data_IF_412395627276
#
_entry.id   IF_412395627276
#
_cell.length_a   1.000
_cell.length_b   1.000
_cell.length_c   1.000
_cell.angle_alpha   90.00
_cell.angle_beta   90.00
_cell.angle_gamma   90.00
#
_symmetry.space_group_name_H-M   'P 1'
#
loop_
_entity.id
_entity.type
_entity.pdbx_description
1 polymer ?
#
# COMPACT_ATOMS: atom_id res chain seq x y z
N UNK A 1 3.52 -34.30 -8.61
CA UNK A 1 2.71 -33.39 -8.90
C UNK A 1 2.09 -32.21 -7.51
N UNK A 2 3.01 -31.41 -7.40
CA UNK A 2 3.06 -30.56 -6.35
C UNK A 2 1.38 -29.93 -6.21
N UNK A 3 0.30 -30.20 -5.27
CA UNK A 3 -0.47 -29.49 -5.27
C UNK A 3 -0.57 -27.81 -5.29
N UNK A 4 -0.90 -26.89 -6.15
CA UNK A 4 -0.73 -25.45 -6.25
C UNK A 4 -1.18 -25.02 -4.81
N UNK A 5 0.08 -24.37 -3.85
CA UNK A 5 0.01 -24.13 -2.33
C UNK A 5 -1.59 -23.38 -2.24
N UNK A 6 -2.46 -23.95 -1.36
CA UNK A 6 -3.38 -22.73 -0.92
C UNK A 6 -3.08 -21.66 -0.55
N UNK A 7 -4.29 -20.87 -0.80
CA UNK A 7 -4.03 -19.09 -0.94
C UNK A 7 -3.03 -18.61 0.02
N UNK A 8 -3.12 -19.13 1.59
CA UNK A 8 -2.00 -18.92 2.65
C UNK A 8 -0.45 -19.65 2.43
N UNK A 9 -0.40 -20.66 1.69
CA UNK A 9 0.55 -20.67 1.60
C UNK A 9 1.85 -20.42 0.60
N UNK A 10 0.64 -19.60 -0.74
CA UNK A 10 1.34 -19.21 -1.79
C UNK A 10 1.87 -17.67 -1.37
N UNK A 11 0.97 -17.08 -0.19
CA UNK A 11 0.98 -15.88 -0.04
C UNK A 11 2.32 -15.93 1.17
N UNK A 12 2.68 -16.91 1.78
CA UNK A 12 3.88 -17.50 2.71
C UNK A 12 4.53 -17.41 1.80
N UNK A 13 4.95 -18.05 0.59
CA UNK A 13 6.41 -17.74 -0.56
C UNK A 13 6.21 -16.83 -0.95
N UNK A 14 5.09 -16.08 -1.09
CA UNK A 14 5.22 -14.69 -1.54
C UNK A 14 5.95 -13.79 -0.51
N UNK A 15 6.19 -13.87 0.74
CA UNK A 15 6.72 -12.87 1.32
C UNK A 15 7.98 -13.89 1.93
N UNK A 16 8.12 -14.46 1.84
CA UNK A 16 9.55 -15.68 1.94
C UNK A 16 10.45 -14.97 0.71
N UNK A 17 9.97 -15.09 -0.84
CA UNK A 17 10.82 -14.63 -1.65
C UNK A 17 11.07 -13.26 -1.77
N UNK A 18 10.06 -12.25 -0.99
CA UNK A 18 9.99 -10.72 -0.96
C UNK A 18 11.26 -10.47 -0.32
N UNK A 19 11.30 -10.82 1.46
CA UNK A 19 11.91 -10.69 1.92
C UNK A 19 13.51 -11.20 2.43
N UNK A 20 13.21 -12.55 1.99
CA UNK A 20 14.59 -13.53 2.50
C UNK A 20 15.23 -13.46 1.38
N UNK A 21 14.79 -13.26 0.11
CA UNK A 21 15.34 -13.98 -1.19
C UNK A 21 15.65 -12.80 -2.02
N UNK A 22 14.67 -11.57 -2.10
CA UNK A 22 14.93 -10.36 -2.41
C UNK A 22 14.22 -10.53 -3.94
N UNK A 23 13.89 -11.89 -4.29
CA UNK A 23 12.71 -12.06 -5.92
C UNK A 23 11.87 -11.41 -5.51
N UNK A 24 11.94 -10.30 -6.27
CA UNK A 24 10.34 -9.44 -6.35
C UNK A 24 9.23 -10.19 -7.39
N UNK A 25 10.13 -10.34 -8.23
CA UNK A 25 8.94 -10.95 -9.89
C UNK A 25 8.61 -12.52 -9.16
N UNK A 26 9.25 -13.04 -8.26
CA UNK A 26 8.48 -14.29 -7.98
C UNK A 26 7.30 -13.92 -6.74
N UNK A 27 7.81 -12.86 -5.75
CA UNK A 27 7.17 -12.85 -4.92
C UNK A 27 5.68 -12.28 -5.55
N UNK A 28 5.75 -11.25 -6.37
CA UNK A 28 4.39 -11.22 -7.23
C UNK A 28 3.66 -12.40 -7.74
N UNK A 29 4.58 -13.01 -8.75
CA UNK A 29 3.88 -14.24 -9.09
C UNK A 29 3.38 -14.78 -8.02
N UNK A 30 3.57 -15.16 -6.87
CA UNK A 30 2.96 -15.94 -5.33
C UNK A 30 1.88 -15.51 -5.29
N UNK A 31 1.88 -13.77 -5.29
CA UNK A 31 0.50 -13.11 -4.31
C UNK A 31 -0.37 -13.14 -5.58
N UNK A 32 -0.05 -12.92 -6.77
CA UNK A 32 -1.23 -13.45 -8.07
C UNK A 32 -2.03 -14.44 -7.71
N UNK A 33 -0.87 -15.52 -7.85
CA UNK A 33 -1.39 -17.06 -7.56
C UNK A 33 -2.40 -17.51 -6.34
N UNK A 34 -1.63 -16.74 -5.05
CA UNK A 34 -2.47 -16.64 -3.88
C UNK A 34 -4.02 -16.29 -3.97
N UNK A 35 -3.98 -14.89 -4.85
CA UNK A 35 -5.21 -14.05 -5.03
C UNK A 35 -6.24 -15.69 -5.78
N UNK A 36 -6.08 -15.82 -6.83
CA UNK A 36 -6.32 -16.30 -7.94
C UNK A 36 -6.83 -18.35 -6.84
N UNK A 37 -6.06 -18.38 -6.20
CA UNK A 37 -6.35 -19.84 -5.39
C UNK A 37 -7.24 -19.05 -4.35
N UNK A 38 -7.11 -18.14 -3.55
CA UNK A 38 -8.35 -17.96 -2.36
C UNK A 38 -8.30 -16.41 -2.76
N UNK A 39 -9.68 -15.83 -3.04
CA UNK A 39 -9.75 -14.45 -3.39
C UNK A 39 -10.82 -14.07 -2.11
N UNK A 40 -10.76 -14.72 -1.12
CA UNK A 40 -11.23 -13.97 -0.36
C UNK A 40 -10.60 -14.31 1.15
N UNK A 41 -9.34 -14.60 0.97
CA UNK A 41 -7.76 -14.44 1.71
C UNK A 41 -7.18 -13.08 1.64
N UNK A 42 -7.39 -12.08 2.77
CA UNK A 42 -7.09 -10.55 2.89
C UNK A 42 -5.31 -10.29 2.77
N UNK A 43 -4.53 -11.25 2.88
CA UNK A 43 -3.41 -11.31 3.49
C UNK A 43 -2.16 -11.32 1.80
N UNK A 44 -3.27 -11.84 0.87
CA UNK A 44 -2.30 -11.68 -0.17
C UNK A 44 -2.65 -10.24 -1.30
N UNK A 45 -4.06 -9.50 -0.69
CA UNK A 45 -4.09 -7.99 -1.40
C UNK A 45 -3.06 -7.59 -0.54
N UNK A 46 -2.88 -7.69 0.57
CA UNK A 46 -1.90 -6.52 1.41
C UNK A 46 -0.74 -6.52 1.06
N UNK A 47 -0.12 -8.17 1.18
CA UNK A 47 1.14 -8.03 0.63
C UNK A 47 1.78 -7.89 -0.83
N UNK A 48 0.33 -8.56 -1.98
CA UNK A 48 0.77 -7.40 -3.39
C UNK A 48 1.16 -6.29 -3.70
N UNK A 49 0.19 -5.39 -2.61
CA UNK A 49 -0.16 -4.09 -2.29
C UNK A 49 1.09 -3.14 -1.68
N UNK A 50 1.36 -4.38 -0.63
CA UNK A 50 3.05 -3.64 -0.08
C UNK A 50 4.24 -4.12 -0.91
N UNK A 51 4.22 -4.84 -1.88
CA UNK A 51 5.06 -4.96 -2.90
C UNK A 51 5.54 -3.63 -4.12
N UNK A 52 3.73 -3.57 -4.61
CA UNK A 52 3.84 -2.88 -5.40
C UNK A 52 4.27 -1.58 -4.67
N UNK A 53 3.76 -1.27 -3.89
CA UNK A 53 4.72 0.33 -3.27
C UNK A 53 6.02 0.51 -2.85
N UNK A 54 6.80 -0.87 -2.45
CA UNK A 54 8.11 -0.89 -2.11
C UNK A 54 8.95 -0.83 -4.01
N UNK A 55 8.10 -0.97 -4.92
CA UNK A 55 8.65 -0.93 -6.04
C UNK A 55 8.43 0.14 -6.92
N UNK A 56 7.25 0.83 -6.03
CA UNK A 56 7.15 2.52 -6.41
C UNK A 56 6.23 2.09 -8.10
N UNK A 57 5.55 1.24 -8.05
CA UNK A 57 4.53 0.43 -9.20
C UNK A 57 3.05 1.44 -8.73
N UNK A 58 3.17 2.86 -9.36
CA UNK A 58 2.45 3.46 -8.68
C UNK A 58 0.71 2.92 -9.38
N UNK A 59 1.12 3.22 -10.60
CA UNK A 59 -0.61 3.00 -11.93
C UNK A 59 -1.13 1.48 -11.01
N UNK A 60 -0.66 0.25 -11.36
CA UNK A 60 -0.75 -0.65 -10.88
C UNK A 60 -1.09 -0.83 -9.35
N UNK A 61 -0.49 -0.04 -8.18
CA UNK A 61 -0.88 0.20 -6.83
C UNK A 61 -2.10 0.24 -6.87
N UNK A 62 -2.37 1.53 -7.27
CA UNK A 62 -4.12 2.39 -7.77
C UNK A 62 -4.55 1.32 -8.55
N UNK A 63 -4.76 0.84 -9.25
CA UNK A 63 -5.97 -0.48 -9.40
C UNK A 63 -5.74 -1.39 -8.31
N UNK A 64 -4.95 -2.03 -8.01
CA UNK A 64 -4.93 -3.09 -7.06
C UNK A 64 -5.97 -2.53 -5.50
N UNK A 65 -5.69 -1.38 -5.19
CA UNK A 65 -6.68 -0.65 -4.07
C UNK A 65 -7.17 0.05 -5.09
N UNK A 66 -8.36 0.30 -5.34
CA UNK A 66 -9.73 0.25 -6.13
C UNK A 66 -10.16 -1.42 -6.46
N UNK A 67 -9.25 -2.26 -6.46
CA UNK A 67 -9.93 -3.80 -6.28
C UNK A 67 -10.31 -3.79 -4.60
N UNK A 68 -9.61 -3.66 -3.68
CA UNK A 68 -9.46 -3.92 -2.52
C UNK A 68 -10.67 -3.30 -2.04
N UNK A 69 -11.49 -2.50 -2.02
CA UNK A 69 -12.75 -1.94 -1.71
C UNK A 69 -13.87 -3.22 -2.43
N UNK A 70 -13.51 -3.55 -3.03
CA UNK A 70 -15.07 -5.22 -3.72
C UNK A 70 -14.62 -6.19 -2.48
N UNK A 71 -13.96 -6.43 -1.54
CA UNK A 71 -13.22 -7.65 -0.96
C UNK A 71 -13.72 -7.23 0.56
N UNK A 72 -14.86 -8.50 0.68
CA UNK A 72 -15.49 -8.13 2.43
C UNK A 72 -14.70 -8.13 3.28
N UNK A 73 -13.43 -8.46 3.26
CA UNK A 73 -12.38 -8.39 4.39
C UNK A 73 -11.23 -8.16 4.16
N UNK A 74 -11.28 -6.59 3.37
CA UNK A 74 -10.05 -5.73 3.66
C UNK A 74 -10.25 -4.65 4.36
N UNK A 75 -9.53 -4.19 5.25
CA UNK A 75 -10.16 -3.17 6.28
C UNK A 75 -10.17 -1.88 5.60
N UNK A 76 -10.88 -0.68 4.76
CA UNK A 76 -11.07 0.13 4.19
C UNK A 76 -9.60 1.47 4.74
N UNK A 77 -10.05 1.51 5.98
CA UNK A 77 -8.91 2.67 6.35
C UNK A 77 -7.49 2.30 6.07
N UNK A 78 -7.35 1.10 6.01
CA UNK A 78 -6.03 0.14 5.62
C UNK A 78 -5.76 1.01 4.02
N UNK A 79 -6.77 0.08 2.99
CA UNK A 79 -6.48 0.98 1.81
C UNK A 79 -6.32 2.70 1.56
N UNK A 80 -7.27 3.38 2.15
CA UNK A 80 -7.13 4.67 2.36
C UNK A 80 -5.52 5.23 2.82
N UNK A 81 -5.06 4.71 4.10
CA UNK A 81 -4.11 4.96 3.99
C UNK A 81 -2.74 4.44 3.35
N UNK A 82 -3.04 3.80 2.58
CA UNK A 82 -2.12 3.31 1.46
C UNK A 82 -2.43 4.03 0.32
N UNK A 83 -3.43 4.84 0.17
CA UNK A 83 -2.96 5.59 -1.18
C UNK A 83 -2.61 6.57 -0.35
N UNK A 84 -2.94 7.79 0.68
CA UNK A 84 -2.04 8.13 1.36
C UNK A 84 -0.21 8.18 1.24
N UNK A 85 0.08 7.22 1.76
CA UNK A 85 1.27 6.58 1.05
C UNK A 85 2.04 6.68 -0.36
N UNK A 86 0.96 6.34 -1.18
CA UNK A 86 1.36 6.50 -2.14
C UNK A 86 1.53 8.25 -2.85
N UNK A 87 0.61 8.54 -2.52
CA UNK A 87 0.93 10.34 -2.65
C UNK A 87 1.59 10.57 -2.05
N UNK A 88 1.99 10.11 -0.97
CA UNK A 88 3.61 11.07 -0.49
C UNK A 88 4.62 11.15 -0.83
N UNK A 89 4.82 9.45 -1.53
CA UNK A 89 5.42 8.93 -2.29
C UNK A 89 5.98 9.80 -3.54
N UNK A 90 4.68 9.97 -4.17
CA UNK A 90 4.55 10.42 -4.76
C UNK A 90 4.86 12.23 -4.84
N UNK A 91 5.50 12.85 -3.79
CA UNK A 91 5.52 13.95 -3.11
C UNK A 91 4.03 15.50 -3.18
N UNK A 92 3.12 14.24 -2.95
CA UNK A 92 1.54 15.16 -3.25
C UNK A 92 1.12 14.85 -2.25
N UNK A 93 1.84 15.69 -0.61
CA UNK A 93 1.49 15.86 0.52
C UNK A 93 -0.33 16.41 0.89
N UNK A 94 -0.72 17.37 0.26
CA UNK A 94 -1.86 17.59 -0.13
C UNK A 94 -2.74 16.31 -0.41
N UNK A 95 -2.88 15.94 -1.18
CA UNK A 95 -3.84 14.45 -1.50
C UNK A 95 -3.19 13.38 -0.19
N UNK A 96 -2.56 13.03 -0.37
CA UNK A 96 -1.81 12.23 1.16
C UNK A 96 -2.37 12.63 2.07
N UNK A 97 -2.36 13.68 2.55
CA UNK A 97 -3.50 13.97 4.04
C UNK A 97 -4.85 13.75 3.75
N UNK A 98 -5.48 14.44 2.57
CA UNK A 98 -6.95 13.94 2.27
C UNK A 98 -7.08 12.25 2.52
N UNK A 99 -5.99 11.86 2.28
CA UNK A 99 -6.27 10.37 2.20
C UNK A 99 -6.09 9.64 3.74
N UNK A 100 -5.41 10.45 3.92
CA UNK A 100 -5.47 9.56 5.65
C UNK A 100 -6.53 10.32 6.31
N UNK A 101 -6.98 11.30 6.23
CA UNK A 101 -8.43 11.61 6.78
C UNK A 101 -9.95 10.83 6.36
N UNK A 102 -9.69 10.34 5.11
CA UNK A 102 -10.62 9.36 4.89
C UNK A 102 -10.30 7.98 5.37
N UNK A 103 -8.94 7.68 5.51
CA UNK A 103 -8.66 7.05 6.61
C UNK A 103 -9.00 6.77 8.03
N UNK A 104 -8.87 7.97 8.62
CA UNK A 104 -8.99 7.90 10.06
C UNK A 104 -10.78 7.95 10.31
N UNK A 105 -11.54 7.84 9.00
CA UNK A 105 -13.26 8.05 8.90
C UNK A 105 -13.80 7.09 9.20
N UNK A 106 -12.92 6.30 8.39
CA UNK A 106 -12.94 4.46 8.76
C UNK A 106 -12.28 3.73 9.14
N UNK A 107 -11.87 4.44 10.46
CA UNK A 107 -10.74 3.66 11.27
C UNK A 107 -11.37 3.80 12.53
N UNK A 108 -11.71 2.41 12.91
CA UNK A 108 -12.17 1.80 14.23
C UNK A 108 -11.64 2.08 15.56
N UNK A 109 -10.27 1.58 15.33
CA UNK A 109 -9.01 1.71 16.53
C UNK A 109 -8.52 2.85 16.28
N UNK A 110 -8.68 3.70 17.80
CA UNK A 110 -7.74 4.07 18.03
C UNK A 110 -6.40 4.79 17.84
N UNK A 111 -5.43 3.31 18.11
CA UNK A 111 -4.24 3.07 17.56
C UNK A 111 -3.97 3.47 15.85
N UNK A 112 -5.05 3.42 15.55
CA UNK A 112 -4.62 3.67 13.73
C UNK A 112 -5.36 5.02 13.34
N UNK A 113 -5.81 5.21 14.22
CA UNK A 113 -6.09 7.07 14.02
C UNK A 113 -5.03 7.43 14.85
N UNK A 114 -4.43 7.59 15.52
CA UNK A 114 -3.47 8.05 16.24
C UNK A 114 -2.59 8.15 14.88
N UNK A 115 -2.44 6.74 14.76
CA UNK A 115 -0.63 6.77 13.70
C UNK A 115 -1.23 7.53 12.27
N UNK A 116 -2.30 7.48 12.07
CA UNK A 116 -2.74 8.10 10.70
C UNK A 116 -2.77 9.70 11.01
N UNK A 117 -3.37 10.34 12.53
CA UNK A 117 -2.56 11.87 12.31
C UNK A 117 -1.72 11.77 12.60
N UNK A 118 -0.45 11.09 12.80
CA UNK A 118 1.20 11.58 13.03
C UNK A 118 1.55 11.51 11.14
N UNK A 119 0.97 10.67 10.34
CA UNK A 119 1.36 10.39 9.19
C UNK A 119 0.65 12.31 8.15
N UNK A 120 -0.57 12.48 8.92
CA UNK A 120 -1.17 13.92 8.28
C UNK A 120 -0.04 14.93 8.97
N UNK A 121 0.59 14.37 10.37
CA UNK A 121 1.54 15.60 10.95
C UNK A 121 3.12 15.76 10.13
N UNK A 122 3.41 14.72 9.36
CA UNK A 122 4.29 14.21 8.89
C UNK A 122 4.16 14.97 7.46
N UNK A 123 3.03 14.86 6.60
CA UNK A 123 2.85 15.52 5.74
C UNK A 123 2.68 17.17 5.59
N UNK A 124 2.49 17.53 6.59
CA UNK A 124 2.15 19.14 7.10
C UNK A 124 3.60 19.56 7.31
N UNK A 125 4.17 19.10 8.11
CA UNK A 125 5.83 19.07 8.04
C UNK A 125 6.54 19.43 6.54
N UNK A 126 6.02 18.54 5.47
CA UNK A 126 6.80 18.04 4.46
C UNK A 126 6.22 19.55 3.32
N UNK A 127 5.20 19.22 3.60
CA UNK A 127 4.96 20.99 3.26
C UNK A 127 5.40 22.17 3.51
N UNK A 128 5.77 22.64 4.45
CA UNK A 128 6.87 23.22 5.21
C UNK A 128 8.00 23.59 4.22
N UNK A 129 8.53 22.14 4.60
CA UNK A 129 9.82 21.94 4.09
C UNK A 129 10.20 21.87 2.89
N UNK A 130 8.66 21.73 1.47
CA UNK A 130 8.93 21.87 0.23
C UNK A 130 9.01 23.52 0.19
N UNK A 131 8.26 24.18 0.53
CA UNK A 131 8.40 25.89 0.21
C UNK A 131 10.27 26.23 0.31
N UNK A 132 10.88 25.56 0.67
CA UNK A 132 12.40 26.34 0.95
C UNK A 132 12.98 25.09 -0.26
N UNK A 133 12.41 24.42 -0.63
CA UNK A 133 12.76 23.34 -1.62
C UNK A 133 12.25 23.44 -2.74
N UNK A 134 11.55 24.40 -3.24
CA UNK A 134 10.41 24.44 -4.21
C UNK A 134 10.59 23.42 -5.28
N UNK A 135 11.99 24.46 -6.10
CA UNK A 135 12.57 23.90 -7.71
C UNK A 135 13.32 22.36 -7.31
N UNK A 136 13.68 21.84 -6.17
CA UNK A 136 14.36 20.56 -6.41
C UNK A 136 12.82 19.39 -6.40
N UNK A 137 12.02 20.08 -5.43
CA UNK A 137 10.94 19.13 -5.70
C UNK A 137 10.09 19.07 -6.81
N UNK A 138 10.40 20.20 -7.58
CA UNK A 138 9.21 20.39 -9.44
C UNK A 138 10.34 19.23 -10.44
N UNK A 139 11.61 19.30 -9.58
CA UNK A 139 12.47 18.62 -10.91
C UNK A 139 12.20 16.68 -10.40
N UNK A 140 11.77 16.18 -9.02
CA UNK A 140 11.35 15.43 -9.03
C UNK A 140 10.29 14.60 -9.41
N UNK A 141 9.19 15.38 -9.93
CA UNK A 141 7.79 15.46 -10.29
C UNK A 141 7.98 14.84 -11.76
N UNK A 142 8.77 15.25 -12.19
CA UNK A 142 9.04 14.87 -13.72
C UNK A 142 9.41 13.85 -14.19
#
# INVERSE_FOLDING_TARGET
MEEPGNGPTLNSLGWLSKTQIEDFSKAEAYYKAAIASDAQYPHSYLNYATLLTDMERFEELEEHLQSCFRIPNIEKSWVFMKQGLMEELKLNFTEAIAYNEKAILMAVSDEKIKDYQENITRCKNKIELSKNHKKWIEQLRK
#
